data_IF_850087085454
#
_entry.id   IF_850087085454
#
_cell.length_a   1.000
_cell.length_b   1.000
_cell.length_c   1.000
_cell.angle_alpha   90.00
_cell.angle_beta   90.00
_cell.angle_gamma   90.00
#
_symmetry.space_group_name_H-M   'P 1'
#
loop_
_entity.id
_entity.type
_entity.pdbx_description
1 polymer ?
#
# COMPACT_ATOMS: atom_id res chain seq x y z
N UNK A 1 5.15 25.53 20.88
CA UNK A 1 3.82 24.87 21.48
C UNK A 1 3.50 23.90 20.40
N UNK A 2 3.32 24.05 19.14
CA UNK A 2 2.95 22.61 18.20
C UNK A 2 3.52 21.66 18.17
N UNK A 3 5.04 22.23 17.90
CA UNK A 3 6.47 21.65 17.88
C UNK A 3 6.74 20.38 18.41
N UNK A 4 6.44 21.16 19.94
CA UNK A 4 6.74 20.11 21.36
C UNK A 4 6.15 19.56 22.43
N UNK A 5 4.48 19.57 22.10
CA UNK A 5 3.53 19.49 23.09
C UNK A 5 2.94 18.36 22.24
N UNK A 6 2.17 18.98 21.07
CA UNK A 6 0.87 18.68 20.26
C UNK A 6 2.06 17.19 19.30
N UNK A 7 2.87 17.39 18.93
CA UNK A 7 3.69 16.99 17.54
C UNK A 7 3.96 15.51 18.13
N UNK A 8 4.66 15.32 19.19
CA UNK A 8 5.27 13.87 20.28
C UNK A 8 3.92 13.13 20.47
N UNK A 9 2.56 13.65 21.06
CA UNK A 9 1.61 13.30 21.32
C UNK A 9 0.79 12.49 20.81
N UNK A 10 1.18 13.26 19.29
CA UNK A 10 0.55 12.59 17.53
C UNK A 10 1.29 11.51 17.07
N UNK A 11 2.64 11.20 17.91
CA UNK A 11 3.55 10.46 16.78
C UNK A 11 3.26 9.12 16.78
N UNK A 12 2.67 8.62 18.21
CA UNK A 12 2.19 6.57 17.68
C UNK A 12 0.88 6.49 16.60
N UNK A 13 -0.32 7.77 16.43
CA UNK A 13 -1.54 7.73 15.86
C UNK A 13 -0.69 8.02 14.29
N UNK A 14 0.33 8.88 14.15
CA UNK A 14 0.89 8.94 13.01
C UNK A 14 1.56 8.50 12.50
N UNK A 15 2.10 7.19 12.99
CA UNK A 15 2.74 6.23 12.65
C UNK A 15 1.93 5.29 11.98
N UNK A 16 0.95 4.67 13.05
CA UNK A 16 -0.12 3.97 12.04
C UNK A 16 -0.85 4.18 10.96
N UNK A 17 -1.23 5.64 11.02
CA UNK A 17 -1.52 6.45 10.03
C UNK A 17 -0.42 6.19 8.39
N UNK A 18 0.32 6.19 9.35
CA UNK A 18 1.36 5.78 7.94
C UNK A 18 1.54 5.01 7.33
N UNK A 19 1.19 3.73 7.93
CA UNK A 19 1.42 2.64 7.70
C UNK A 19 0.16 1.95 6.93
N UNK A 20 -1.26 2.80 6.95
CA UNK A 20 -2.30 2.51 6.56
C UNK A 20 -2.12 2.71 5.22
N UNK A 21 -1.76 4.13 4.92
CA UNK A 21 -1.77 4.97 3.89
C UNK A 21 -1.19 4.36 2.84
N UNK A 22 0.21 4.23 3.82
CA UNK A 22 1.65 3.04 2.59
C UNK A 22 0.76 2.21 1.91
N UNK A 23 0.56 1.26 2.46
CA UNK A 23 -0.58 -0.10 2.09
C UNK A 23 -1.47 0.56 1.21
N UNK A 24 -2.58 1.69 1.39
CA UNK A 24 -3.70 1.15 0.52
C UNK A 24 -3.34 1.92 -0.56
N UNK A 25 -1.75 3.44 -0.70
CA UNK A 25 -1.41 3.32 -1.95
C UNK A 25 -0.81 2.06 -2.69
N UNK A 26 -0.49 1.26 -2.10
CA UNK A 26 0.39 0.27 -3.00
C UNK A 26 -0.78 -0.53 -3.68
N UNK A 27 -1.88 -0.65 -2.79
CA UNK A 27 -3.49 -1.03 -3.13
C UNK A 27 -4.25 -0.55 -3.82
N UNK A 28 -4.09 0.38 -4.58
CA UNK A 28 -5.13 1.28 -4.96
C UNK A 28 -5.30 0.87 -6.17
N UNK A 29 -6.83 0.48 -6.30
CA UNK A 29 -7.66 0.28 -7.40
C UNK A 29 -8.88 1.10 -8.01
N UNK A 30 -9.26 1.35 -6.87
CA UNK A 30 -10.57 2.14 -7.27
C UNK A 30 -10.96 3.50 -8.07
N UNK A 31 -9.63 4.31 -7.71
CA UNK A 31 -9.36 5.54 -7.99
C UNK A 31 -8.34 5.29 -9.30
N UNK A 32 -7.51 4.57 -10.00
CA UNK A 32 -7.24 4.42 -10.80
C UNK A 32 -8.30 3.95 -12.18
N UNK A 33 -9.18 3.14 -11.58
CA UNK A 33 -10.22 2.67 -12.47
C UNK A 33 -10.89 3.58 -13.14
N UNK A 34 -11.49 4.68 -11.93
CA UNK A 34 -12.39 5.57 -11.64
C UNK A 34 -12.08 6.57 -12.97
N UNK A 35 -10.65 7.08 -12.73
CA UNK A 35 -10.14 8.64 -13.47
C UNK A 35 -9.32 7.95 -14.60
N UNK A 36 -8.52 7.49 -15.12
CA UNK A 36 -8.22 6.88 -16.13
C UNK A 36 -7.88 4.88 -16.57
N UNK A 37 -8.32 4.27 -15.84
CA UNK A 37 -8.54 2.90 -15.92
C UNK A 37 -7.14 2.33 -16.23
N UNK A 38 -6.30 2.70 -16.33
CA UNK A 38 -4.66 2.48 -16.36
C UNK A 38 -3.94 3.24 -17.24
N UNK A 39 -4.54 4.27 -18.12
CA UNK A 39 -4.01 4.77 -19.21
C UNK A 39 -3.30 5.93 -19.12
N UNK A 40 -3.03 6.53 -20.16
CA UNK A 40 -2.94 6.17 -21.64
C UNK A 40 -1.43 4.63 -21.58
N UNK A 41 -1.75 3.68 -22.44
CA UNK A 41 -1.14 2.94 -22.74
C UNK A 41 -0.29 1.57 -21.37
N UNK A 42 -0.98 2.02 -20.25
CA UNK A 42 -0.87 1.09 -19.00
C UNK A 42 0.37 1.67 -17.91
N UNK A 43 0.50 3.45 -18.55
CA UNK A 43 1.26 4.69 -17.43
C UNK A 43 0.81 4.80 -15.98
N UNK A 44 -0.49 4.18 -15.93
CA UNK A 44 -1.03 4.61 -14.83
C UNK A 44 -1.60 3.46 -13.81
N UNK A 45 -1.59 1.82 -14.51
CA UNK A 45 -1.70 0.97 -13.70
C UNK A 45 -1.19 0.49 -12.51
N UNK A 46 -1.90 0.54 -11.47
CA UNK A 46 -1.57 0.29 -10.39
C UNK A 46 -1.32 -1.54 -10.53
N UNK A 47 -0.43 -2.38 -9.71
CA UNK A 47 -0.27 -3.34 -9.18
C UNK A 47 -1.33 -4.27 -9.05
N UNK A 48 -3.02 -3.31 -8.20
CA UNK A 48 -4.01 -4.18 -7.86
C UNK A 48 -4.80 -4.09 -9.04
N UNK A 49 -4.47 -2.99 -10.19
CA UNK A 49 -5.21 -2.97 -11.45
C UNK A 49 -4.85 -4.47 -12.64
N UNK A 50 -3.07 -4.49 -12.75
CA UNK A 50 -2.23 -5.76 -13.12
C UNK A 50 -2.88 -6.78 -12.66
N UNK A 51 -3.20 -7.34 -11.51
CA UNK A 51 -3.73 -8.75 -11.21
C UNK A 51 -4.93 -8.85 -11.39
N UNK A 52 -5.82 -7.39 -11.39
CA UNK A 52 -7.26 -7.85 -12.14
C UNK A 52 -7.49 -7.96 -13.69
N UNK A 53 -6.27 -7.32 -14.20
CA UNK A 53 -6.26 -7.86 -15.88
C UNK A 53 -6.06 -9.36 -15.79
N UNK A 54 -4.93 -9.70 -15.78
CA UNK A 54 -4.27 -10.60 -15.92
C UNK A 54 -5.06 -11.67 -15.51
N UNK A 55 -5.95 -11.80 -13.56
CA UNK A 55 -6.91 -12.94 -13.39
C UNK A 55 -7.83 -13.25 -13.84
N UNK A 56 -8.57 -11.87 -14.08
CA UNK A 56 -10.43 -11.79 -14.87
C UNK A 56 -10.10 -11.27 -16.09
N UNK A 57 -9.64 -10.51 -17.00
CA UNK A 57 -9.92 -9.76 -18.01
C UNK A 57 -9.18 -10.81 -18.89
N UNK A 58 -7.77 -11.19 -18.96
CA UNK A 58 -7.23 -12.39 -19.93
C UNK A 58 -7.49 -13.65 -19.29
N UNK A 59 -8.23 -13.84 -18.28
CA UNK A 59 -8.85 -15.61 -17.51
C UNK A 59 -7.45 -16.20 -17.30
N UNK A 60 -6.62 -15.75 -16.81
CA UNK A 60 -5.36 -16.25 -16.16
C UNK A 60 -5.20 -16.14 -15.16
N UNK A 61 -5.85 -17.13 -14.52
CA UNK A 61 -5.90 -17.00 -12.72
C UNK A 61 -5.03 -17.39 -11.98
N UNK A 62 -4.23 -18.27 -12.56
CA UNK A 62 -2.43 -18.56 -12.39
C UNK A 62 -1.66 -17.51 -11.98
N UNK A 63 -1.80 -17.43 -13.01
CA UNK A 63 -0.89 -15.53 -12.95
C UNK A 63 -1.03 -14.66 -11.57
N UNK A 64 -2.51 -13.74 -11.99
CA UNK A 64 -2.84 -13.30 -11.68
C UNK A 64 -2.41 -13.76 -9.27
N UNK A 65 -2.94 -14.91 -9.35
CA UNK A 65 -2.39 -15.05 -7.89
C UNK A 65 -1.20 -15.54 -7.54
N UNK A 66 -0.38 -15.44 -8.90
CA UNK A 66 1.39 -15.31 -8.38
C UNK A 66 1.35 -13.77 -7.92
N UNK A 67 1.21 -12.69 -9.18
CA UNK A 67 1.47 -11.25 -8.70
C UNK A 67 1.00 -11.11 -7.74
N UNK A 68 -0.01 -11.44 -7.16
CA UNK A 68 -1.04 -11.07 -5.98
C UNK A 68 -0.32 -11.58 -4.58
N UNK A 69 0.34 -12.68 -4.74
CA UNK A 69 1.47 -13.29 -3.69
C UNK A 69 2.46 -12.53 -3.60
N UNK A 70 3.57 -12.22 -4.75
CA UNK A 70 4.25 -11.79 -4.54
C UNK A 70 4.49 -9.86 -3.89
N UNK A 71 2.79 -9.25 -4.70
CA UNK A 71 2.87 -8.41 -3.87
C UNK A 71 2.21 -8.05 -2.21
N UNK A 72 1.85 -9.52 -2.03
CA UNK A 72 1.55 -9.35 -0.55
C UNK A 72 2.86 -9.52 -0.11
N UNK A 73 3.63 -10.26 -0.18
CA UNK A 73 4.87 -10.23 0.16
C UNK A 73 5.63 -9.15 0.55
N UNK A 74 5.78 -8.26 -0.49
CA UNK A 74 6.38 -6.71 -0.42
C UNK A 74 5.45 -6.35 0.62
N UNK A 75 3.91 -5.79 0.38
CA UNK A 75 3.57 -5.06 1.42
C UNK A 75 3.62 -5.78 3.06
N UNK A 76 3.98 -7.30 3.08
CA UNK A 76 4.49 -7.71 4.52
C UNK A 76 5.76 -7.54 4.99
N UNK A 77 6.77 -7.01 3.60
CA UNK A 77 8.08 -7.10 4.54
C UNK A 77 8.10 -5.68 4.46
N UNK A 78 7.21 -4.40 3.69
CA UNK A 78 7.42 -3.09 4.30
C UNK A 78 6.37 -2.83 5.19
N UNK A 79 5.58 -3.49 5.84
CA UNK A 79 4.90 -3.29 7.13
C UNK A 79 5.67 -3.87 8.40
N UNK A 80 6.75 -4.92 8.16
CA UNK A 80 7.10 -5.24 9.24
C UNK A 80 8.39 -4.44 9.19
N UNK A 81 8.89 -3.97 8.49
CA UNK A 81 9.98 -2.59 8.73
C UNK A 81 9.59 -1.75 9.61
N UNK A 82 8.15 -1.13 8.82
CA UNK A 82 7.40 -0.02 9.68
C UNK A 82 7.03 -0.35 10.73
N UNK A 83 6.44 -1.04 11.29
CA UNK A 83 6.28 -2.02 12.63
C UNK A 83 7.49 -1.85 13.42
N UNK A 84 8.47 -2.32 13.36
CA UNK A 84 9.73 -2.26 13.63
C UNK A 84 10.41 -1.11 14.17
N UNK A 85 10.36 -0.08 12.98
CA UNK A 85 10.65 1.33 13.14
C UNK A 85 9.64 1.89 14.45
N UNK A 86 8.39 1.91 14.36
CA UNK A 86 7.64 2.42 15.55
C UNK A 86 7.46 1.58 16.70
N UNK A 87 8.00 0.18 16.70
CA UNK A 87 8.25 -0.16 18.39
C UNK A 87 9.61 0.66 19.16
N UNK A 88 10.47 0.55 18.10
CA UNK A 88 11.62 1.51 18.84
C UNK A 88 11.00 3.12 19.37
N UNK A 89 10.26 3.46 19.36
CA UNK A 89 9.84 4.74 19.42
C UNK A 89 8.84 4.84 20.73
N UNK A 90 8.05 3.77 20.57
CA UNK A 90 7.07 3.28 21.69
C UNK A 90 7.82 2.97 23.15
N UNK A 91 9.35 3.15 23.27
CA UNK A 91 10.05 2.57 24.74
C UNK A 91 10.43 4.16 25.03
N UNK A 92 9.22 5.10 25.62
CA UNK A 92 9.59 6.45 26.52
C UNK A 92 8.29 6.46 27.48
#
# INVERSE_FOLDING_TARGET
IFKSITFPFLLPVLTVVTVLVIKDGLTIYDYIVALTNGGPGGATESTALLIYNHGFKEVNFSLGIAEAVIVTVIICFISFIQIAFSNKKSVY
#
